data_IF_545958169433
#
_entry.id   IF_545958169433
#
_cell.length_a   1.000
_cell.length_b   1.000
_cell.length_c   1.000
_cell.angle_alpha   90.00
_cell.angle_beta   90.00
_cell.angle_gamma   90.00
#
_symmetry.space_group_name_H-M   'P 1'
#
loop_
_entity.id
_entity.type
_entity.pdbx_description
1 polymer ?
#
# COMPACT_ATOMS: atom_id res chain seq x y z
N UNK A 1 -8.09 15.36 0.97
CA UNK A 1 -9.06 14.31 0.33
C UNK A 1 -9.89 15.66 -1.29
N UNK A 2 -10.03 16.71 -0.30
CA UNK A 2 -10.73 17.53 -1.51
C UNK A 2 -10.48 17.83 -2.83
N UNK A 3 -9.04 18.43 -2.75
CA UNK A 3 -8.26 18.63 -4.11
C UNK A 3 -8.38 17.54 -5.09
N UNK A 4 -8.40 15.89 -4.29
CA UNK A 4 -8.14 14.98 -5.09
C UNK A 4 -9.31 14.84 -5.54
N UNK A 5 -10.74 14.96 -4.57
CA UNK A 5 -11.94 14.82 -4.84
C UNK A 5 -12.70 15.46 -6.44
N UNK A 6 -12.46 17.15 -6.40
CA UNK A 6 -12.39 18.12 -7.32
C UNK A 6 -11.75 17.22 -8.78
N UNK A 7 -10.37 17.20 -8.60
CA UNK A 7 -9.45 16.40 -9.83
C UNK A 7 -10.38 14.93 -10.60
N UNK A 8 -10.23 14.26 -9.92
CA UNK A 8 -11.29 12.99 -10.39
C UNK A 8 -12.85 13.25 -10.89
N UNK A 9 -13.43 14.60 -10.13
CA UNK A 9 -14.80 14.73 -10.83
C UNK A 9 -14.68 15.12 -12.17
N UNK A 10 -13.61 16.56 -12.53
CA UNK A 10 -13.06 17.01 -13.32
C UNK A 10 -12.55 16.07 -14.58
N UNK A 11 -12.14 14.46 -14.53
CA UNK A 11 -11.84 13.71 -14.67
C UNK A 11 -13.03 12.82 -15.58
N UNK A 12 -13.84 12.58 -14.31
CA UNK A 12 -14.95 11.56 -14.75
C UNK A 12 -16.33 12.08 -13.75
N UNK A 13 -16.61 13.48 -14.32
CA UNK A 13 -18.11 14.02 -13.60
C UNK A 13 -19.25 13.49 -13.29
N UNK A 14 -19.35 11.58 -13.77
CA UNK A 14 -19.98 11.31 -13.35
C UNK A 14 -19.98 9.32 -12.48
N UNK A 15 -18.27 10.01 -11.54
CA UNK A 15 -18.21 9.26 -10.62
C UNK A 15 -18.55 10.03 -9.24
N UNK A 16 -19.41 8.61 -8.48
CA UNK A 16 -19.95 8.76 -7.61
C UNK A 16 -18.70 8.50 -6.03
N UNK A 17 -18.38 9.83 -5.82
CA UNK A 17 -17.56 9.82 -5.00
C UNK A 17 -17.57 9.81 -3.28
N UNK A 18 -17.21 9.03 -2.45
CA UNK A 18 -17.35 9.86 -1.37
C UNK A 18 -15.93 9.57 -0.38
N UNK A 19 -15.71 11.19 0.23
CA UNK A 19 -14.44 11.05 0.58
C UNK A 19 -14.81 11.08 2.39
N UNK A 20 -13.65 10.87 3.12
CA UNK A 20 -13.63 10.76 4.23
C UNK A 20 -12.27 11.74 4.75
N UNK A 21 -12.32 13.02 5.22
CA UNK A 21 -11.50 14.16 5.71
C UNK A 21 -11.41 13.75 7.20
N UNK A 22 -10.63 12.59 7.72
CA UNK A 22 -10.81 11.99 9.49
C UNK A 22 -9.32 11.15 9.41
N UNK A 23 -8.69 11.21 10.40
CA UNK A 23 -7.52 10.12 10.64
C UNK A 23 -8.19 9.00 10.49
N UNK A 24 -7.70 8.36 9.81
CA UNK A 24 -8.10 6.70 9.39
C UNK A 24 -7.43 5.76 11.12
N UNK A 25 -8.40 5.79 11.67
CA UNK A 25 -8.33 5.33 13.20
C UNK A 25 -8.65 3.62 12.90
N UNK A 26 -7.89 2.63 13.51
CA UNK A 26 -8.77 1.47 13.89
C UNK A 26 -9.90 1.11 13.68
N UNK A 27 -10.75 1.96 14.39
CA UNK A 27 -12.36 1.66 14.31
C UNK A 27 -13.08 2.29 13.43
N UNK A 28 -12.80 3.66 13.16
CA UNK A 28 -13.09 4.12 11.83
C UNK A 28 -12.68 2.94 10.11
N UNK A 29 -11.82 2.37 9.96
CA UNK A 29 -11.24 1.57 9.37
C UNK A 29 -11.99 0.56 9.10
N UNK A 30 -12.68 0.19 10.34
CA UNK A 30 -13.37 -1.05 10.79
C UNK A 30 -14.81 -1.01 9.95
N UNK A 31 -15.30 0.33 10.90
CA UNK A 31 -16.62 1.03 10.46
C UNK A 31 -17.10 0.90 9.02
N UNK A 32 -16.19 1.76 8.52
CA UNK A 32 -16.15 1.97 6.79
C UNK A 32 -16.12 0.50 6.14
N UNK A 33 -15.31 -0.52 6.40
CA UNK A 33 -15.24 -1.68 5.50
C UNK A 33 -16.14 -2.83 5.67
N UNK A 34 -16.75 -2.35 7.50
CA UNK A 34 -18.17 -3.26 7.61
C UNK A 34 -19.27 -2.48 6.97
N UNK A 35 -19.41 -1.68 6.64
CA UNK A 35 -20.97 -1.03 6.77
C UNK A 35 -20.96 -0.89 4.99
N UNK A 36 -19.72 -0.77 3.98
CA UNK A 36 -19.91 -0.48 2.57
C UNK A 36 -19.20 -1.37 1.90
N UNK A 37 -20.17 -2.22 0.98
CA UNK A 37 -19.61 -3.07 0.43
C UNK A 37 -18.48 -2.50 -0.87
N UNK A 38 -16.95 -3.59 -0.70
CA UNK A 38 -16.21 -2.89 -1.66
C UNK A 38 -16.10 -3.92 -2.93
N UNK A 39 -15.63 -3.84 -4.33
CA UNK A 39 -14.92 -4.82 -5.34
C UNK A 39 -13.76 -5.01 -4.69
N UNK A 40 -12.87 -4.19 -4.35
CA UNK A 40 -11.91 -4.03 -4.12
C UNK A 40 -11.40 -2.89 -3.22
N UNK A 41 -10.27 -3.06 -2.24
CA UNK A 41 -9.25 -2.41 -1.65
C UNK A 41 -8.24 -2.12 -1.64
N UNK A 42 -7.95 -0.72 -2.06
CA UNK A 42 -6.23 0.03 -2.20
C UNK A 42 -6.17 0.07 -1.11
N UNK A 43 -4.87 -0.11 -0.59
CA UNK A 43 -4.29 0.80 0.78
C UNK A 43 -2.91 1.10 0.14
N UNK A 44 -2.75 3.00 0.31
CA UNK A 44 -1.73 3.59 0.12
C UNK A 44 -0.79 4.34 1.39
N UNK A 45 -1.44 3.72 2.73
CA UNK A 45 -1.29 4.25 3.68
C UNK A 45 0.62 4.24 3.96
N UNK A 46 1.27 5.11 4.15
CA UNK A 46 2.33 5.08 5.22
C UNK A 46 2.87 4.46 6.54
N UNK A 47 1.94 5.12 7.24
CA UNK A 47 1.81 4.72 8.58
C UNK A 47 1.61 3.63 8.86
N UNK A 48 2.24 2.89 9.94
CA UNK A 48 2.79 1.09 9.91
C UNK A 48 1.20 0.95 10.82
N UNK A 49 0.78 1.58 11.72
CA UNK A 49 -0.39 0.82 12.40
C UNK A 49 -1.88 1.05 11.79
N UNK A 50 -2.25 2.17 11.23
CA UNK A 50 -3.16 2.28 10.27
C UNK A 50 -3.26 1.44 9.56
N UNK A 51 -2.18 1.07 8.12
CA UNK A 51 -2.58 0.26 7.46
C UNK A 51 -2.60 -1.14 7.77
N UNK A 52 -1.50 -1.31 9.04
CA UNK A 52 -2.02 -2.95 9.60
C UNK A 52 -3.23 -3.17 9.41
N UNK A 53 -4.20 -2.20 10.65
CA UNK A 53 -5.47 -1.99 10.85
C UNK A 53 -6.48 -2.32 9.59
N UNK A 54 -6.20 -1.50 8.22
CA UNK A 54 -6.73 -1.64 7.34
C UNK A 54 -6.78 -3.05 6.77
N UNK A 55 -5.43 -3.30 6.25
CA UNK A 55 -4.79 -4.54 5.61
C UNK A 55 -5.68 -6.18 6.50
N UNK A 56 -5.71 -6.10 7.99
CA UNK A 56 -6.28 -6.63 8.57
C UNK A 56 -8.01 -7.10 8.72
N UNK A 57 -8.57 -6.15 8.56
CA UNK A 57 -10.12 -6.01 8.52
C UNK A 57 -10.08 -6.33 7.18
N UNK A 58 -9.84 -5.58 6.24
CA UNK A 58 -10.12 -5.81 4.81
C UNK A 58 -9.62 -7.67 4.37
N UNK A 59 -8.76 -7.98 4.99
CA UNK A 59 -8.94 -9.73 4.73
C UNK A 59 -9.51 -10.76 5.32
N UNK A 60 -10.31 -10.41 6.95
CA UNK A 60 -11.04 -11.15 7.49
C UNK A 60 -12.45 -10.77 7.28
N UNK A 61 -13.08 -10.23 6.38
CA UNK A 61 -13.58 -9.79 5.56
C UNK A 61 -13.92 -10.22 4.27
N UNK A 62 -12.40 -10.93 3.87
CA UNK A 62 -12.65 -11.56 2.22
C UNK A 62 -11.94 -10.61 1.57
N UNK A 63 -12.58 -9.61 1.47
CA UNK A 63 -11.92 -8.13 0.54
C UNK A 63 -10.78 -8.89 -0.39
N UNK A 64 -10.88 -8.45 -1.73
CA UNK A 64 -9.52 -8.38 -2.28
C UNK A 64 -8.56 -6.77 -2.55
N UNK A 65 -7.50 -7.11 -2.13
CA UNK A 65 -6.82 -6.16 -1.52
C UNK A 65 -5.49 -6.02 -1.90
N UNK A 66 -4.83 -5.01 -2.25
CA UNK A 66 -3.98 -4.16 -2.83
C UNK A 66 -3.48 -3.39 -2.21
N UNK A 67 -1.60 -3.41 -1.97
CA UNK A 67 -1.33 -2.27 -1.48
C UNK A 67 0.27 -2.00 -1.60
N UNK A 68 0.12 -0.58 -1.60
CA UNK A 68 1.59 0.52 -1.72
C UNK A 68 2.38 -0.16 -0.52
N UNK A 69 3.78 -0.34 -0.64
CA UNK A 69 4.79 -0.06 -0.06
C UNK A 69 5.40 0.98 0.10
N UNK A 70 6.50 1.51 0.48
CA UNK A 70 7.34 2.66 0.47
C UNK A 70 8.31 2.52 -0.39
N UNK A 71 8.16 4.40 -1.06
CA UNK A 71 8.49 5.28 -2.29
C UNK A 71 9.80 5.97 -1.72
N UNK A 72 9.75 6.05 -0.54
CA UNK A 72 11.18 7.04 -0.06
C UNK A 72 12.07 6.16 -0.63
N UNK A 73 13.38 7.02 -0.75
CA UNK A 73 14.60 6.78 -0.77
C UNK A 73 15.17 5.70 -1.94
N UNK A 74 14.48 6.21 -3.06
CA UNK A 74 14.21 5.12 -4.40
C UNK A 74 13.88 5.86 -5.68
N UNK A 75 15.07 6.14 -6.20
CA UNK A 75 15.03 6.45 -7.53
C UNK A 75 14.56 5.75 -8.81
N UNK A 76 14.78 4.05 -8.93
CA UNK A 76 14.70 3.50 -10.09
C UNK A 76 12.82 3.15 -9.94
N UNK A 77 12.39 3.58 -10.74
CA UNK A 77 10.91 2.93 -11.37
C UNK A 77 10.74 1.41 -12.37
N UNK A 78 12.05 1.28 -12.76
CA UNK A 78 12.02 0.28 -13.56
C UNK A 78 12.54 -1.18 -12.37
N UNK A 79 12.76 -0.95 -11.34
CA UNK A 79 12.39 -1.91 -10.32
C UNK A 79 11.29 -1.94 -9.28
N UNK A 80 9.89 -1.55 -9.78
CA UNK A 80 9.09 -1.98 -9.40
C UNK A 80 8.73 -3.53 -9.54
N UNK A 81 7.83 -4.10 -8.56
CA UNK A 81 7.18 -4.93 -8.83
C UNK A 81 6.00 -5.67 -7.76
N UNK A 82 5.72 -6.52 -8.19
CA UNK A 82 3.70 -7.36 -7.72
C UNK A 82 4.67 -8.25 -7.18
N UNK A 83 4.51 -8.69 -5.75
CA UNK A 83 3.87 -9.56 -4.99
C UNK A 83 2.96 -10.17 -4.25
N UNK A 84 2.90 -11.35 -3.77
CA UNK A 84 2.13 -11.68 -2.41
C UNK A 84 3.00 -10.47 -1.44
N UNK A 85 2.33 -10.06 -0.50
CA UNK A 85 2.43 -9.14 0.38
C UNK A 85 3.89 -9.83 1.57
N UNK A 86 3.27 -10.86 2.09
CA UNK A 86 4.19 -12.16 2.65
C UNK A 86 5.45 -11.92 1.88
N UNK A 87 5.39 -11.84 0.51
CA UNK A 87 6.70 -12.74 -0.34
C UNK A 87 7.67 -11.21 -0.54
N UNK A 88 7.51 -10.04 -0.51
CA UNK A 88 7.73 -8.73 -0.85
C UNK A 88 9.43 -8.82 0.10
N UNK A 89 10.44 -7.71 -0.57
CA UNK A 89 11.87 -7.74 -0.18
C UNK A 89 11.88 -6.11 -0.07
N UNK A 90 13.50 -6.08 0.08
CA UNK A 90 14.27 -4.58 0.34
C UNK A 90 13.75 -3.44 0.26
N UNK A 91 12.65 -3.54 1.35
CA UNK A 91 11.32 -2.66 1.37
C UNK A 91 11.24 -2.30 2.85
N UNK A 92 11.54 -1.79 4.03
CA UNK A 92 11.56 -1.22 5.44
C UNK A 92 9.99 -1.46 5.68
N UNK A 93 9.13 -0.71 5.01
CA UNK A 93 8.40 -0.69 5.40
C UNK A 93 7.66 -2.11 5.41
N UNK A 94 7.74 -3.02 4.18
CA UNK A 94 7.30 -3.85 3.79
C UNK A 94 7.57 -5.10 5.01
N UNK A 95 8.69 -4.70 5.51
CA UNK A 95 9.00 -5.78 6.54
C UNK A 95 8.52 -5.53 7.86
N UNK A 96 8.23 -4.36 8.32
CA UNK A 96 7.35 -4.19 9.07
C UNK A 96 6.20 -4.58 9.44
N UNK A 97 5.73 -4.56 8.04
CA UNK A 97 3.90 -5.00 8.29
C UNK A 97 3.86 -6.75 7.80
N UNK A 98 5.17 -7.13 7.38
CA UNK A 98 4.41 -8.43 7.21
C UNK A 98 5.12 -9.75 8.50
N UNK A 99 5.64 -8.63 9.52
CA UNK A 99 6.02 -9.24 10.29
C UNK A 99 4.89 -9.24 11.25
N UNK A 100 4.16 -7.83 11.48
CA UNK A 100 2.98 -7.75 12.07
C UNK A 100 2.16 -8.73 11.79
N UNK A 101 1.38 -8.47 10.45
CA UNK A 101 0.74 -9.22 9.94
C UNK A 101 0.27 -10.74 10.19
N UNK A 102 1.72 -10.99 9.85
CA UNK A 102 2.10 -12.77 10.18
C UNK A 102 1.85 -12.97 11.39
N UNK A 103 2.05 -12.17 12.75
CA UNK A 103 1.63 -12.31 14.02
C UNK A 103 0.15 -12.31 13.87
N UNK A 104 -0.69 -11.97 13.26
CA UNK A 104 -1.92 -11.40 13.73
C UNK A 104 -2.92 -13.12 12.51
N UNK A 105 -2.12 -13.59 12.13
CA UNK A 105 -2.83 -14.98 11.57
C UNK A 105 -3.02 -14.51 10.14
N UNK A 106 -2.51 -13.54 9.38
CA UNK A 106 -2.76 -12.87 8.05
C UNK A 106 -2.21 -14.14 7.27
N UNK A 107 -2.56 -14.83 6.36
CA UNK A 107 -2.07 -15.52 5.62
C UNK A 107 -1.49 -14.96 4.05
N UNK A 108 -1.48 -15.62 2.83
CA UNK A 108 -1.27 -15.27 1.62
C UNK A 108 -2.45 -14.34 0.95
N UNK A 109 -2.38 -13.97 0.35
CA UNK A 109 -3.78 -13.52 -0.62
C UNK A 109 -3.79 -11.54 -0.57
N UNK A 110 -2.49 -10.87 -0.09
CA UNK A 110 -2.52 -9.66 -0.61
C UNK A 110 -1.39 -9.23 -0.98
N UNK A 111 -2.34 -8.63 -2.23
CA UNK A 111 -1.10 -8.06 -3.53
C UNK A 111 -0.31 -6.77 -3.06
N UNK A 112 0.95 -7.09 -2.92
CA UNK A 112 1.35 -5.24 -2.48
C UNK A 112 2.69 -4.92 -4.24
N UNK A 113 2.49 -3.74 -4.21
CA UNK A 113 3.52 -3.28 -4.78
C UNK A 113 4.63 -2.64 -4.39
N UNK A 114 5.83 -3.06 -4.83
CA UNK A 114 6.93 -2.32 -4.13
C UNK A 114 8.13 -2.67 -4.95
N UNK A 115 9.27 -1.92 -4.33
CA UNK A 115 11.01 -1.91 -4.64
C UNK A 115 11.62 -2.71 -4.89
N UNK A 116 12.67 -3.40 -5.46
CA UNK A 116 13.33 -4.27 -5.08
C UNK A 116 14.96 -3.18 -5.61
N UNK A 117 14.76 -1.86 -5.02
CA UNK A 117 16.23 -0.80 -4.90
C UNK A 117 16.20 -1.05 -4.00
N UNK A 118 17.36 -0.68 -2.85
CA UNK A 118 18.42 -0.92 -1.46
C UNK A 118 18.07 0.55 -1.83
N UNK A 119 17.74 1.06 -0.23
CA UNK A 119 17.52 2.44 0.26
C UNK A 119 18.78 2.65 0.88
N UNK A 120 19.95 3.65 0.73
CA UNK A 120 20.40 3.66 1.08
C UNK A 120 20.51 4.45 2.50
N UNK A 121 21.56 3.66 3.54
CA UNK A 121 21.22 4.33 5.40
C UNK A 121 21.34 5.92 4.74
N UNK A 122 22.41 6.50 4.55
CA UNK A 122 22.29 7.89 4.41
C UNK A 122 20.98 8.68 3.87
N UNK A 123 19.93 8.25 3.74
CA UNK A 123 18.95 8.35 2.91
C UNK A 123 17.88 9.05 4.33
N UNK A 124 18.29 8.36 5.34
CA UNK A 124 17.53 8.44 6.16
C UNK A 124 17.41 9.84 6.74
N UNK A 125 16.01 9.91 7.45
CA UNK A 125 16.18 11.52 7.74
C UNK A 125 15.68 10.94 9.51
N UNK A 126 16.03 11.61 10.24
CA UNK A 126 15.50 11.49 11.55
C UNK A 126 14.32 12.47 11.82
N UNK A 127 13.42 12.22 12.60
CA UNK A 127 12.04 13.19 12.76
C UNK A 127 12.08 12.91 14.24
N UNK A 128 11.30 14.34 14.55
CA UNK A 128 11.35 14.43 15.71
C UNK A 128 10.44 13.70 16.72
N UNK A 129 9.54 12.59 15.76
CA UNK A 129 8.48 11.78 16.04
C UNK A 129 7.16 12.48 16.34
N UNK A 130 7.05 13.28 15.99
CA UNK A 130 5.46 14.00 15.41
C UNK A 130 4.66 13.03 14.74
N UNK A 131 3.55 13.30 14.57
CA UNK A 131 2.53 12.89 13.53
C UNK A 131 2.99 10.71 13.56
N UNK A 132 3.40 9.94 14.70
CA UNK A 132 3.38 8.61 14.44
C UNK A 132 5.18 8.47 14.01
N UNK A 133 5.60 9.39 13.06
CA UNK A 133 6.56 9.04 12.22
C UNK A 133 8.35 9.23 13.21
N UNK A 134 9.13 8.55 13.54
CA UNK A 134 10.04 8.17 14.09
C UNK A 134 11.50 8.54 13.02
N UNK A 135 10.96 8.21 11.33
CA UNK A 135 12.24 9.21 10.24
C UNK A 135 11.08 9.03 8.87
N UNK A 136 11.91 9.68 8.01
CA UNK A 136 11.44 9.66 7.16
C UNK A 136 12.26 9.33 5.72
N UNK A 137 12.06 9.68 4.28
CA UNK A 137 13.11 9.71 3.30
C UNK A 137 12.84 10.63 2.66
N UNK A 138 13.73 10.92 1.78
CA UNK A 138 13.23 11.87 0.68
C UNK A 138 12.72 11.15 -0.32
N UNK A 139 11.56 11.93 -0.83
CA UNK A 139 10.86 11.11 -2.14
C UNK A 139 11.24 11.86 -3.33
N UNK A 140 11.55 11.13 -4.56
CA UNK A 140 11.10 12.25 -5.30
C UNK A 140 9.80 11.67 -6.28
N UNK A 141 9.55 13.06 -6.60
CA UNK A 141 8.04 13.24 -6.97
C UNK A 141 7.75 12.04 -8.13
N UNK A 142 8.25 11.64 -9.24
CA UNK A 142 7.90 10.77 -10.22
C UNK A 142 7.98 9.37 -9.72
N UNK A 143 8.82 8.82 -8.19
CA UNK A 143 8.53 7.13 -7.52
C UNK A 143 7.03 7.11 -7.09
N UNK A 144 6.70 7.95 -6.87
CA UNK A 144 5.06 7.89 -5.97
C UNK A 144 4.33 7.50 -6.91
N UNK A 145 4.08 8.30 -8.17
CA UNK A 145 3.42 8.57 -9.38
C UNK A 145 3.40 6.90 -10.39
N UNK A 146 4.66 6.96 -10.41
CA UNK A 146 5.07 4.71 -10.50
C UNK A 146 4.44 4.11 -10.18
N UNK A 147 4.42 4.33 -8.42
CA UNK A 147 4.05 3.35 -8.11
C UNK A 147 1.74 3.70 -7.84
N UNK A 148 1.23 4.42 -8.23
CA UNK A 148 0.50 4.54 -8.02
C UNK A 148 -0.36 3.89 -9.50
N UNK A 149 0.82 4.17 -10.60
CA UNK A 149 0.41 3.47 -11.77
C UNK A 149 0.06 1.75 -11.90
N UNK A 150 1.16 1.49 -11.18
CA UNK A 150 1.66 0.10 -10.49
C UNK A 150 0.13 -0.46 -9.89
N UNK A 151 0.13 0.13 -8.92
CA UNK A 151 -0.92 -0.09 -7.99
C UNK A 151 -2.75 -0.43 -8.76
N UNK A 152 -2.81 0.82 -9.63
CA UNK A 152 -4.14 0.96 -10.56
C UNK A 152 -3.87 -0.50 -11.50
N UNK A 153 -2.80 -0.67 -12.22
CA UNK A 153 -2.93 -1.27 -13.16
C UNK A 153 -2.83 -3.18 -12.43
N UNK A 154 -2.62 -2.89 -11.31
CA UNK A 154 -2.58 -4.28 -10.10
C UNK A 154 -4.35 -4.19 -10.06
N UNK A 155 -5.18 -3.51 -9.51
CA UNK A 155 -6.49 -3.45 -9.51
C UNK A 155 -7.36 -3.78 -10.47
N UNK A 156 -6.87 -2.79 -11.43
CA UNK A 156 -8.02 -2.78 -12.45
C UNK A 156 -7.60 -4.43 -13.27
N UNK A 157 -6.15 -5.07 -13.55
CA UNK A 157 -6.31 -6.15 -14.16
C UNK A 157 -7.32 -7.37 -13.26
N UNK A 158 -6.99 -7.05 -12.23
CA UNK A 158 -7.27 -8.03 -10.82
C UNK A 158 -8.75 -8.11 -11.38
N UNK A 159 -9.67 -6.92 -11.38
CA UNK A 159 -10.94 -6.71 -11.74
C UNK A 159 -11.34 -7.15 -12.88
N UNK A 160 -10.76 -7.27 -13.63
CA UNK A 160 -10.67 -7.69 -15.34
C UNK A 160 -10.95 -9.16 -15.61
N UNK A 161 -10.12 -10.27 -14.65
CA UNK A 161 -9.60 -11.12 -14.38
C UNK A 161 -8.61 -11.58 -15.41
N UNK A 162 -7.42 -10.10 -15.28
CA UNK A 162 -5.98 -10.06 -16.29
C UNK A 162 -5.44 -11.14 -15.15
N UNK A 163 -4.01 -11.61 -16.36
CA UNK A 163 -3.24 -12.40 -15.31
C UNK A 163 -2.02 -10.88 -14.43
N UNK A 164 -1.74 -11.14 -13.58
CA UNK A 164 -0.84 -10.34 -12.69
C UNK A 164 0.75 -11.37 -12.66
N UNK A 165 1.41 -10.99 -13.31
CA UNK A 165 2.80 -11.26 -12.60
C UNK A 165 3.42 -11.12 -11.54
N UNK A 166 3.28 -11.96 -10.99
CA UNK A 166 3.84 -11.76 -9.09
C UNK A 166 5.18 -12.18 -8.82
N UNK A 167 6.55 -11.30 -8.37
CA UNK A 167 7.44 -11.92 -8.25
C UNK A 167 7.52 -12.73 -6.81
N UNK A 168 8.31 -13.87 -7.07
CA UNK A 168 8.47 -15.38 -6.13
C UNK A 168 9.54 -14.32 -5.21
N UNK A 169 9.60 -14.73 -4.00
CA UNK A 169 10.57 -14.79 -2.88
C UNK A 169 11.64 -15.69 -3.35
N UNK A 170 13.35 -15.52 -3.79
CA UNK A 170 14.16 -16.59 -3.72
C UNK A 170 13.69 -17.33 -2.24
N UNK A 171 14.36 -18.50 -2.50
CA UNK A 171 14.43 -19.53 -1.53
C UNK A 171 16.12 -19.01 -0.90
N UNK A 172 16.07 -18.77 0.70
CA UNK A 172 17.28 -19.24 0.84
C UNK A 172 18.01 -19.97 1.02
N UNK A 173 19.25 -20.03 0.26
CA UNK A 173 19.91 -21.23 0.00
C UNK A 173 20.79 -20.61 1.58
N UNK A 174 20.24 -21.96 2.28
CA UNK A 174 20.96 -22.09 3.68
C UNK A 174 22.40 -22.74 3.46
#
# INVERSE_FOLDING_TARGET
AQIMAERLLAINPALHLTTHETFLSPDAAKEILENTKFDYVMDCIDSVTPKITLLKTAYDLGYRIASSMGAGGKLDPTKLRTADLLDTRECYLASLVRKRIRKMGVGKGIKAVFSLEKVKDESLILTDGSNFKKSAYGTISYLPAAFGGACASVVIRDLLGYPIEMAERPLRIS
#
